data_IF_702421235566
#
_entry.id   IF_702421235566
#
_cell.length_a   1.000
_cell.length_b   1.000
_cell.length_c   1.000
_cell.angle_alpha   90.00
_cell.angle_beta   90.00
_cell.angle_gamma   90.00
#
_symmetry.space_group_name_H-M   'P 1'
#
loop_
_entity.id
_entity.type
_entity.pdbx_description
1 polymer ?
#
# COMPACT_ATOMS: atom_id res chain seq x y z
N UNK A 1 8.90 -31.58 2.30
CA UNK A 1 7.13 -32.04 2.85
C UNK A 1 6.45 -32.51 1.46
N UNK A 2 5.78 -33.75 1.93
CA UNK A 2 5.08 -34.70 0.79
C UNK A 2 4.22 -33.70 1.15
N UNK A 3 3.71 -33.80 -0.22
CA UNK A 3 2.61 -32.53 -1.18
C UNK A 3 2.06 -33.50 -2.45
N UNK A 4 0.66 -34.12 -2.37
CA UNK A 4 0.29 -34.93 -3.48
C UNK A 4 0.71 -33.40 -4.75
N UNK A 5 0.88 -34.66 -5.96
CA UNK A 5 1.54 -34.16 -7.09
C UNK A 5 0.12 -33.19 -7.71
N UNK A 6 -0.48 -33.36 -7.33
CA UNK A 6 -1.80 -32.71 -8.14
C UNK A 6 -2.12 -31.35 -7.35
N UNK A 7 -2.36 -31.24 -5.80
CA UNK A 7 -2.23 -29.79 -5.26
C UNK A 7 -0.99 -29.18 -5.08
N UNK A 8 0.14 -29.58 -5.25
CA UNK A 8 1.19 -28.92 -5.48
C UNK A 8 1.32 -28.21 -6.83
N UNK A 9 0.64 -28.72 -8.42
CA UNK A 9 0.90 -28.77 -9.13
C UNK A 9 -0.49 -27.18 -9.94
N UNK A 10 -1.51 -27.68 -9.01
CA UNK A 10 -2.66 -26.25 -8.81
C UNK A 10 -1.95 -25.35 -7.97
N UNK A 11 -1.20 -25.31 -7.05
CA UNK A 11 -0.74 -24.15 -6.41
C UNK A 11 0.28 -23.13 -7.38
N UNK A 12 1.13 -24.11 -8.12
CA UNK A 12 1.78 -23.38 -9.06
C UNK A 12 1.37 -22.94 -9.98
N UNK A 13 0.37 -23.39 -10.76
CA UNK A 13 -0.61 -22.80 -11.34
C UNK A 13 -1.32 -21.38 -11.25
N UNK A 14 -1.80 -21.85 -10.11
CA UNK A 14 -2.57 -20.39 -9.37
C UNK A 14 -1.52 -18.90 -9.08
N UNK A 15 -0.41 -19.64 -8.88
CA UNK A 15 0.69 -18.56 -8.43
C UNK A 15 1.22 -18.04 -9.73
N UNK A 16 1.50 -19.24 -10.52
CA UNK A 16 1.95 -18.58 -12.47
C UNK A 16 0.33 -18.06 -13.07
N UNK A 17 -0.43 -17.52 -12.64
CA UNK A 17 -1.88 -16.97 -13.21
C UNK A 17 -1.62 -15.51 -12.32
N UNK A 18 -1.95 -15.32 -11.15
CA UNK A 18 -2.42 -14.45 -10.42
C UNK A 18 -0.71 -13.62 -10.45
N UNK A 19 0.46 -14.19 -9.72
CA UNK A 19 1.37 -13.51 -9.49
C UNK A 19 1.67 -13.58 -8.45
N UNK A 20 0.28 -13.14 -7.44
CA UNK A 20 0.93 -12.84 -5.95
C UNK A 20 0.03 -13.97 -5.45
N UNK A 21 0.08 -14.39 -4.26
CA UNK A 21 -0.45 -15.56 -3.15
C UNK A 21 -0.86 -14.73 -2.06
N UNK A 22 -1.89 -14.38 -1.17
CA UNK A 22 -2.07 -14.90 -0.17
C UNK A 22 -2.28 -15.78 0.92
N UNK A 23 -2.32 -15.89 1.92
CA UNK A 23 -2.31 -17.15 3.01
C UNK A 23 -2.24 -16.90 4.19
N UNK A 24 -3.44 -16.99 5.12
CA UNK A 24 -3.37 -16.51 6.44
C UNK A 24 -2.51 -17.23 7.23
N UNK A 25 -2.01 -17.16 8.25
CA UNK A 25 -1.10 -18.05 9.25
C UNK A 25 -2.21 -18.98 9.89
N UNK A 26 -3.05 -19.72 9.58
CA UNK A 26 -3.73 -20.60 10.23
C UNK A 26 -3.32 -22.42 8.83
N UNK A 27 -2.70 -23.46 9.67
CA UNK A 27 -2.50 -24.65 9.50
C UNK A 27 -3.93 -25.38 8.86
N UNK A 28 -4.79 -25.23 9.64
CA UNK A 28 -6.35 -26.16 9.51
C UNK A 28 -7.28 -25.30 8.59
N UNK A 29 -6.83 -23.99 7.94
CA UNK A 29 -8.10 -23.70 7.21
C UNK A 29 -7.50 -24.10 5.87
N UNK A 30 -8.73 -23.98 4.93
CA UNK A 30 -8.68 -24.46 3.28
C UNK A 30 -8.19 -22.75 2.87
N UNK A 31 -7.17 -22.71 2.20
CA UNK A 31 -7.30 -21.44 0.81
C UNK A 31 -8.33 -21.13 -0.01
N UNK A 32 -8.11 -20.26 -0.53
CA UNK A 32 -9.13 -19.59 -1.35
C UNK A 32 -9.52 -20.46 -2.84
N UNK A 33 -8.23 -21.41 -3.27
CA UNK A 33 -8.06 -22.04 -4.15
C UNK A 33 -8.53 -23.60 -3.63
N UNK A 34 -9.13 -23.56 -2.47
CA UNK A 34 -9.99 -25.12 -2.16
C UNK A 34 -8.83 -25.88 -1.33
N UNK A 35 -7.46 -25.96 -1.51
CA UNK A 35 -6.64 -26.58 -1.12
C UNK A 35 -6.06 -26.24 0.29
N UNK A 36 -5.69 -26.92 1.11
CA UNK A 36 -5.31 -27.16 3.09
C UNK A 36 -4.14 -26.20 2.66
N UNK A 37 -4.43 -25.02 3.37
CA UNK A 37 -3.67 -24.00 3.48
C UNK A 37 -2.19 -24.54 3.83
N UNK A 38 -1.67 -25.03 5.07
CA UNK A 38 -1.04 -25.69 5.29
C UNK A 38 0.39 -25.97 4.04
N UNK A 39 -0.08 -26.75 2.96
CA UNK A 39 0.36 -27.18 1.73
C UNK A 39 0.78 -26.21 1.20
N UNK A 40 -0.21 -24.73 0.58
CA UNK A 40 0.47 -23.81 0.38
C UNK A 40 1.59 -23.05 1.07
N UNK A 41 1.58 -22.69 2.24
CA UNK A 41 2.72 -22.01 3.10
C UNK A 41 3.92 -22.88 3.28
N UNK A 42 4.05 -24.45 3.61
CA UNK A 42 4.94 -24.97 2.85
C UNK A 42 5.48 -25.10 1.93
N UNK A 43 4.39 -25.21 0.40
CA UNK A 43 4.97 -25.26 -0.83
C UNK A 43 6.03 -23.99 -0.74
N UNK A 44 5.13 -22.50 -1.01
CA UNK A 44 5.74 -21.64 -1.04
C UNK A 44 7.14 -21.10 -0.11
N UNK A 45 7.05 -22.04 1.02
CA UNK A 45 8.43 -21.81 2.01
C UNK A 45 9.21 -22.28 1.17
N UNK A 46 9.37 -23.53 0.40
CA UNK A 46 10.07 -24.08 -0.21
C UNK A 46 10.56 -23.33 -1.42
N UNK A 47 9.94 -22.49 -2.17
CA UNK A 47 10.12 -21.79 -3.35
C UNK A 47 10.50 -20.50 -2.86
N UNK A 48 10.65 -19.98 -1.72
CA UNK A 48 11.18 -18.76 -1.13
C UNK A 48 12.58 -19.03 -0.21
N UNK A 49 13.22 -20.08 0.01
CA UNK A 49 14.01 -20.57 0.32
C UNK A 49 14.96 -21.06 -1.16
N UNK A 50 14.55 -21.05 -2.26
CA UNK A 50 15.20 -20.51 -3.27
C UNK A 50 15.25 -19.42 -4.49
N UNK A 51 14.67 -18.36 -3.61
CA UNK A 51 14.56 -17.14 -4.30
C UNK A 51 13.31 -16.77 -5.40
N UNK A 52 12.71 -18.02 -5.33
CA UNK A 52 11.75 -18.14 -6.71
C UNK A 52 10.62 -17.00 -6.06
N UNK A 53 10.64 -16.67 -4.97
CA UNK A 53 9.40 -16.02 -4.25
C UNK A 53 9.80 -15.04 -2.97
N UNK A 54 9.14 -13.92 -3.13
CA UNK A 54 9.44 -13.34 -1.97
C UNK A 54 8.07 -12.94 -1.04
N UNK A 55 8.76 -13.70 0.08
CA UNK A 55 7.76 -13.27 1.34
C UNK A 55 7.80 -12.17 2.28
N UNK A 56 6.23 -11.83 2.48
CA UNK A 56 5.96 -10.90 3.52
C UNK A 56 5.15 -11.30 4.24
N UNK A 57 5.70 -10.99 5.81
CA UNK A 57 4.30 -11.20 6.42
C UNK A 57 4.22 -10.40 7.62
N UNK A 58 2.86 -10.11 8.01
CA UNK A 58 2.25 -8.92 8.02
C UNK A 58 0.55 -9.21 9.04
N UNK A 59 0.36 -8.98 9.86
CA UNK A 59 -0.70 -9.29 10.56
C UNK A 59 -1.23 -10.64 10.45
N UNK A 60 -0.40 -11.71 10.45
CA UNK A 60 -1.37 -12.95 10.38
C UNK A 60 -1.27 -13.42 9.25
N UNK A 61 -0.90 -13.16 8.39
CA UNK A 61 -1.17 -13.23 6.80
C UNK A 61 0.65 -13.48 6.15
N UNK A 62 0.70 -14.03 5.37
CA UNK A 62 1.94 -14.32 4.55
C UNK A 62 1.45 -13.79 3.04
N UNK A 63 2.02 -12.81 2.60
CA UNK A 63 2.07 -12.18 1.25
C UNK A 63 3.29 -12.66 0.24
N UNK A 64 2.91 -13.85 -0.74
CA UNK A 64 3.77 -14.11 -1.66
C UNK A 64 3.74 -13.32 -3.07
N UNK A 65 4.71 -12.92 -3.13
CA UNK A 65 5.09 -11.71 -4.70
C UNK A 65 6.61 -12.78 -5.43
N UNK A 66 5.84 -13.09 -6.66
CA UNK A 66 6.72 -13.99 -7.52
C UNK A 66 7.95 -13.56 -8.18
N UNK A 67 8.87 -13.84 -8.23
CA UNK A 67 10.11 -12.81 -8.73
C UNK A 67 10.15 -13.45 -10.17
N UNK A 68 11.16 -12.26 -10.83
CA UNK A 68 11.07 -12.71 -12.51
C UNK A 68 12.07 -14.52 -12.42
N UNK A 69 13.06 -14.56 -11.54
CA UNK A 69 13.80 -16.18 -11.61
C UNK A 69 13.07 -17.16 -11.48
N UNK A 70 11.26 -17.06 -10.30
CA UNK A 70 10.45 -17.63 -10.30
C UNK A 70 9.19 -18.16 -11.11
N UNK A 71 9.27 -16.44 -12.36
CA UNK A 71 8.41 -17.04 -13.06
C UNK A 71 9.13 -18.14 -14.24
N UNK A 72 10.56 -17.94 -14.45
CA UNK A 72 11.36 -18.67 -15.28
C UNK A 72 11.31 -20.34 -15.10
N UNK A 73 11.41 -20.47 -12.81
CA UNK A 73 11.11 -21.67 -12.68
C UNK A 73 9.60 -22.29 -13.34
N UNK A 74 8.99 -21.44 -12.69
CA UNK A 74 7.97 -21.89 -13.01
C UNK A 74 7.14 -22.21 -14.41
N UNK A 75 7.77 -22.14 -15.67
CA UNK A 75 7.44 -22.01 -17.06
C UNK A 75 8.31 -23.43 -17.44
N UNK A 76 9.20 -23.63 -16.87
CA UNK A 76 10.24 -24.54 -16.78
C UNK A 76 9.37 -26.27 -16.01
N UNK A 77 8.75 -25.65 -15.24
CA UNK A 77 8.18 -26.58 -14.72
C UNK A 77 6.81 -27.35 -14.64
N UNK A 78 6.04 -26.32 -14.96
CA UNK A 78 4.76 -26.56 -15.66
C UNK A 78 4.74 -26.64 -16.92
N UNK A 79 5.99 -26.71 -17.95
CA UNK A 79 6.40 -27.19 -19.17
C UNK A 79 5.12 -26.22 -19.88
N UNK A 80 4.75 -24.42 -20.04
CA UNK A 80 4.14 -23.86 -20.40
C UNK A 80 4.48 -22.95 -21.72
N UNK A 81 4.12 -22.83 -23.05
CA UNK A 81 4.78 -22.00 -23.82
C UNK A 81 5.06 -20.39 -23.60
N UNK A 82 5.85 -19.83 -24.08
CA UNK A 82 6.34 -18.66 -23.15
C UNK A 82 5.50 -17.68 -23.50
N UNK A 83 4.31 -17.84 -23.77
CA UNK A 83 3.42 -16.80 -24.32
C UNK A 83 2.44 -16.24 -23.40
N UNK A 84 1.91 -17.20 -21.74
CA UNK A 84 1.13 -16.97 -20.91
C UNK A 84 2.33 -16.02 -19.97
N UNK A 85 1.70 -14.98 -19.62
CA UNK A 85 2.69 -13.92 -19.09
C UNK A 85 1.53 -13.78 -17.72
N UNK A 86 1.91 -14.06 -16.43
CA UNK A 86 1.25 -13.59 -15.48
C UNK A 86 0.36 -12.29 -15.20
N UNK A 87 -0.89 -12.31 -14.76
CA UNK A 87 -1.61 -10.80 -14.61
C UNK A 87 -0.49 -9.41 -14.36
N UNK A 88 0.21 -9.80 -13.24
CA UNK A 88 1.10 -8.39 -12.97
C UNK A 88 2.11 -7.78 -13.82
N UNK A 89 2.24 -8.42 -14.46
CA UNK A 89 2.89 -7.96 -16.16
C UNK A 89 2.05 -7.26 -17.18
N UNK A 90 0.77 -7.48 -17.08
CA UNK A 90 -0.14 -7.12 -17.45
C UNK A 90 -0.25 -4.94 -16.98
N UNK A 91 1.10 -4.41 -17.36
CA UNK A 91 0.93 -3.13 -17.01
C UNK A 91 -0.56 -2.44 -17.25
N UNK A 92 -1.34 -2.07 -16.38
CA UNK A 92 -2.96 -1.55 -16.06
C UNK A 92 -1.88 -0.08 -16.19
N UNK A 93 -2.45 0.33 -17.25
CA UNK A 93 -1.86 1.89 -17.24
C UNK A 93 -3.01 2.89 -16.26
N UNK A 94 -2.51 2.65 -15.09
CA UNK A 94 -3.15 3.70 -14.02
C UNK A 94 -2.72 5.09 -14.37
N UNK A 95 -3.78 6.09 -14.52
CA UNK A 95 -3.15 7.26 -14.70
C UNK A 95 -3.28 7.54 -13.44
N UNK A 96 -2.19 7.32 -12.82
CA UNK A 96 -2.31 7.89 -11.14
C UNK A 96 -1.58 9.38 -11.61
N UNK A 97 -2.98 10.14 -11.80
CA UNK A 97 -2.39 11.34 -12.26
C UNK A 97 -2.83 12.09 -10.62
N UNK A 98 -2.26 12.52 -9.66
CA UNK A 98 -2.06 13.08 -8.82
C UNK A 98 -3.80 14.02 -8.77
N UNK A 99 -4.17 14.02 -7.87
CA UNK A 99 -5.40 14.66 -7.60
C UNK A 99 -5.23 16.66 -7.85
N UNK A 100 -5.66 16.61 -8.70
CA UNK A 100 -4.82 18.52 -9.43
C UNK A 100 -5.84 19.13 -8.56
N UNK A 101 -5.17 19.45 -7.23
CA UNK A 101 -6.12 20.72 -6.51
C UNK A 101 -4.95 20.98 -5.20
N UNK A 102 -3.57 21.13 -5.69
CA UNK A 102 -2.56 21.81 -4.75
C UNK A 102 -1.43 22.11 -5.15
N UNK A 103 -1.47 23.41 -6.53
CA UNK A 103 -0.77 24.58 -6.47
C UNK A 103 -1.62 25.54 -7.04
N UNK A 104 -1.94 26.19 -6.62
CA UNK A 104 -0.68 27.34 -6.63
C UNK A 104 -0.42 28.23 -7.60
N UNK A 105 -1.35 29.43 -7.87
CA UNK A 105 -1.36 30.28 -8.69
C UNK A 105 -1.54 30.78 -10.07
N UNK A 106 -2.05 31.69 -10.38
CA UNK A 106 -2.82 32.55 -11.48
C UNK A 106 -3.62 31.51 -12.43
N UNK A 107 -4.97 32.69 -11.76
CA UNK A 107 -6.02 32.87 -13.04
C UNK A 107 -6.63 34.57 -12.42
N UNK A 108 -6.33 35.47 -12.89
CA UNK A 108 -6.77 36.48 -12.54
C UNK A 108 -6.17 37.70 -13.25
N UNK A 109 -5.12 38.01 -14.06
CA UNK A 109 -4.53 38.85 -14.61
C UNK A 109 -5.34 39.85 -15.85
N UNK A 110 -6.45 40.11 -15.47
CA UNK A 110 -6.85 41.59 -16.70
C UNK A 110 -7.14 42.95 -16.01
N UNK A 111 -6.31 43.27 -16.42
CA UNK A 111 -5.94 44.93 -16.29
C UNK A 111 -7.06 45.53 -17.42
N UNK A 112 -7.85 46.27 -16.73
CA UNK A 112 -8.18 47.60 -17.40
C UNK A 112 -9.44 48.56 -17.17
N UNK A 113 -9.82 49.22 -16.51
CA UNK A 113 -11.18 50.35 -16.51
C UNK A 113 -12.55 50.23 -16.06
N UNK A 114 -12.24 51.32 -14.97
CA UNK A 114 -13.26 51.74 -13.78
C UNK A 114 -14.48 52.16 -13.73
N UNK A 115 -15.06 51.94 -13.00
CA UNK A 115 -16.28 52.87 -12.75
C UNK A 115 -17.25 52.63 -11.43
N UNK A 116 -17.56 53.38 -10.24
CA UNK A 116 -17.58 53.09 -8.65
C UNK A 116 -18.73 52.63 -8.40
N UNK A 117 -19.03 52.87 -7.30
CA UNK A 117 -20.81 52.90 -6.55
C UNK A 117 -20.09 51.26 -5.64
N UNK A 118 -19.82 51.32 -3.74
CA UNK A 118 -20.51 52.41 -3.23
C UNK A 118 -21.14 51.14 -2.39
N UNK A 119 -20.76 51.58 -0.87
CA UNK A 119 -22.26 50.96 -0.24
C UNK A 119 -21.87 49.65 0.45
N UNK A 120 -21.48 49.68 2.05
CA UNK A 120 -21.76 49.22 2.82
C UNK A 120 -21.17 49.37 4.05
N UNK A 121 -20.80 50.30 4.74
CA UNK A 121 -20.99 50.22 6.39
C UNK A 121 -21.57 49.59 7.10
N UNK A 122 -21.33 49.76 8.49
CA UNK A 122 -21.83 49.70 9.44
C UNK A 122 -22.56 48.19 9.76
N UNK A 123 -22.08 47.28 10.66
CA UNK A 123 -22.57 47.43 12.43
C UNK A 123 -21.54 47.10 13.37
N UNK A 124 -20.80 48.27 14.37
CA UNK A 124 -20.70 48.03 15.78
C UNK A 124 -20.44 46.50 16.26
N UNK A 125 -19.47 46.98 17.44
CA UNK A 125 -19.38 45.81 18.49
C UNK A 125 -17.89 45.59 18.27
N UNK A 126 -16.73 46.04 19.34
CA UNK A 126 -16.69 46.67 20.35
C UNK A 126 -16.23 45.94 21.73
N UNK A 127 -15.35 45.50 21.54
CA UNK A 127 -14.39 45.03 22.87
C UNK A 127 -13.16 45.48 22.55
N UNK A 128 -12.91 46.65 23.44
CA UNK A 128 -11.10 46.54 23.18
C UNK A 128 -10.44 45.97 23.47
N UNK A 129 -9.27 45.87 22.92
CA UNK A 129 -7.70 45.90 23.05
C UNK A 129 -7.51 46.35 24.89
N UNK A 130 -7.45 45.70 25.91
CA UNK A 130 -6.72 45.72 27.25
C UNK A 130 -5.51 45.63 27.11
N UNK A 131 -4.40 47.10 26.77
CA UNK A 131 -2.75 47.02 26.97
C UNK A 131 -2.42 46.37 28.58
N UNK A 132 -0.97 45.74 28.20
CA UNK A 132 -0.70 45.61 29.94
C UNK A 132 -0.50 44.49 30.29
N UNK A 133 0.55 43.58 30.55
CA UNK A 133 0.83 42.93 31.71
C UNK A 133 1.70 41.77 31.06
N UNK A 134 2.96 42.50 31.48
CA UNK A 134 4.30 41.69 31.50
C UNK A 134 4.29 40.33 31.99
N UNK A 135 4.76 39.11 31.69
CA UNK A 135 5.29 38.34 32.75
C UNK A 135 4.95 36.61 33.24
N UNK A 136 4.86 35.29 32.33
CA UNK A 136 5.30 34.85 33.70
C UNK A 136 5.50 33.46 33.01
N UNK A 137 7.52 33.61 33.22
CA UNK A 137 8.04 32.22 33.13
C UNK A 137 6.78 30.56 33.66
N UNK A 138 7.17 29.82 32.97
CA UNK A 138 5.99 28.40 33.19
C UNK A 138 6.41 27.26 32.46
N UNK A 139 7.69 26.81 31.18
CA UNK A 139 7.93 26.18 31.01
C UNK A 139 8.84 25.14 31.95
N UNK A 140 8.01 23.76 32.22
CA UNK A 140 8.63 22.71 32.96
C UNK A 140 9.65 21.99 32.21
N UNK A 141 10.13 21.76 33.19
CA UNK A 141 11.36 21.18 33.09
C UNK A 141 11.20 19.41 32.70
N UNK A 142 12.05 19.03 31.32
CA UNK A 142 11.94 17.98 30.95
C UNK A 142 12.68 16.77 31.64
N UNK A 143 12.51 16.38 32.68
CA UNK A 143 13.47 15.33 33.24
C UNK A 143 12.57 14.23 34.14
N UNK A 144 11.82 13.50 33.57
CA UNK A 144 11.02 12.47 33.97
C UNK A 144 11.63 11.03 33.71
N UNK A 145 12.60 10.41 34.39
CA UNK A 145 13.40 8.95 34.11
C UNK A 145 13.05 7.77 35.62
N UNK A 146 11.65 7.00 35.02
CA UNK A 146 11.45 6.16 35.67
C UNK A 146 12.29 4.96 35.76
N UNK A 147 13.59 4.77 37.09
CA UNK A 147 14.65 3.49 37.19
C UNK A 147 13.20 2.21 37.51
N UNK A 148 13.22 1.28 37.16
CA UNK A 148 13.32 -0.34 37.82
C UNK A 148 11.73 -0.52 38.60
#
# INVERSE_FOLDING_TARGET
>A
MLIPKADRKAIHEYLFREGVMVAAKNYESTHETGIRNLYVIKACQSLTSRGYVKTQFSWQYYYYTLTPEGLDYLREWLHLPAEIVPATHIKQQRSHAPPRGMLGEERGERRFGGRGRGDRGDREGGYRRREAGEGKEGGAPSDFAPQL
#
